data_IF_357195801349
#
_entry.id   IF_357195801349
#
_cell.length_a   1.000
_cell.length_b   1.000
_cell.length_c   1.000
_cell.angle_alpha   90.00
_cell.angle_beta   90.00
_cell.angle_gamma   90.00
#
_symmetry.space_group_name_H-M   'P 1'
#
loop_
_entity.id
_entity.type
_entity.pdbx_description
1 polymer ?
#
# COMPACT_ATOMS: atom_id res chain seq x y z
N UNK A 1 46.02 71.52 1.13
CA UNK A 1 44.70 70.31 0.48
C UNK A 1 44.11 69.79 1.61
N UNK A 2 44.95 69.66 2.53
CA UNK A 2 43.55 69.19 3.57
C UNK A 2 42.69 70.40 4.42
N UNK A 3 43.02 71.20 4.64
CA UNK A 3 42.39 72.53 5.72
C UNK A 3 41.26 72.92 4.72
N UNK A 4 40.86 73.28 3.28
CA UNK A 4 40.25 73.31 2.40
C UNK A 4 39.19 71.98 2.60
N UNK A 5 39.57 71.01 2.21
CA UNK A 5 38.57 69.92 2.60
C UNK A 5 37.77 69.85 3.89
N UNK A 6 38.65 70.22 4.77
CA UNK A 6 38.29 70.00 6.54
C UNK A 6 37.20 71.36 6.79
N UNK A 7 37.73 72.50 5.88
CA UNK A 7 36.58 73.45 6.18
C UNK A 7 35.32 73.49 5.31
N UNK A 8 35.31 72.95 4.18
CA UNK A 8 34.13 72.06 3.01
C UNK A 8 33.12 71.23 3.65
N UNK A 9 33.99 70.34 4.52
CA UNK A 9 32.90 69.40 5.56
C UNK A 9 32.76 70.13 6.52
N UNK A 10 33.25 70.89 7.13
CA UNK A 10 32.49 71.79 8.21
C UNK A 10 31.21 72.59 7.76
N UNK A 11 31.37 73.34 6.70
CA UNK A 11 30.36 73.94 6.08
C UNK A 11 29.18 73.41 5.74
N UNK A 12 29.40 71.62 5.52
CA UNK A 12 28.05 71.00 4.61
C UNK A 12 27.97 69.63 5.57
N UNK A 13 28.30 69.92 7.08
CA UNK A 13 28.26 68.83 7.99
C UNK A 13 27.07 68.16 7.72
N UNK A 14 25.91 68.91 7.82
CA UNK A 14 24.74 68.24 7.67
C UNK A 14 24.03 67.60 6.58
N UNK A 15 24.37 68.17 5.36
CA UNK A 15 24.34 67.64 4.03
C UNK A 15 25.20 65.96 4.20
N UNK A 16 26.12 65.87 4.70
CA UNK A 16 26.84 64.67 4.50
C UNK A 16 26.63 63.44 5.33
N UNK A 17 25.58 64.48 6.87
CA UNK A 17 25.13 63.11 7.65
C UNK A 17 23.73 62.87 7.15
N UNK A 18 23.10 63.80 6.51
CA UNK A 18 21.70 63.50 5.83
C UNK A 18 21.92 62.18 4.87
N UNK A 19 22.30 62.71 3.90
CA UNK A 19 23.04 61.98 3.01
C UNK A 19 23.69 60.31 3.41
N UNK A 20 24.81 60.36 4.14
CA UNK A 20 25.39 58.90 4.46
C UNK A 20 24.19 58.79 5.28
N UNK A 21 23.47 58.93 6.35
CA UNK A 21 21.86 58.25 6.59
C UNK A 21 20.96 57.46 5.14
N UNK A 22 20.88 58.91 4.54
CA UNK A 22 19.70 58.31 3.70
C UNK A 22 20.52 56.81 3.02
N UNK A 23 22.20 56.86 2.46
CA UNK A 23 22.31 56.17 1.74
C UNK A 23 22.22 54.59 2.42
N UNK A 24 23.37 54.82 3.88
CA UNK A 24 22.98 53.31 4.99
C UNK A 24 21.70 52.56 5.10
N UNK A 25 20.50 53.85 5.59
CA UNK A 25 18.95 52.96 5.34
C UNK A 25 18.28 52.59 3.93
N UNK A 26 18.56 52.90 2.92
CA UNK A 26 18.75 52.39 1.85
C UNK A 26 19.61 50.92 1.69
N UNK A 27 20.82 50.97 1.96
CA UNK A 27 21.50 49.79 1.90
C UNK A 27 20.77 48.47 2.42
N UNK A 28 20.76 48.99 3.84
CA UNK A 28 19.99 48.05 5.43
C UNK A 28 18.56 47.68 4.47
N UNK A 29 17.67 48.11 4.15
CA UNK A 29 16.61 48.14 3.81
C UNK A 29 16.53 47.07 2.13
N UNK A 30 17.77 47.67 2.02
CA UNK A 30 18.20 46.44 0.19
C UNK A 30 18.75 45.15 0.57
N UNK A 31 19.64 45.17 1.55
CA UNK A 31 20.08 43.91 2.27
C UNK A 31 19.35 43.17 3.10
N UNK A 32 18.36 43.43 3.74
CA UNK A 32 17.43 42.94 4.35
C UNK A 32 16.43 42.39 3.36
N UNK A 33 16.06 42.98 2.21
CA UNK A 33 14.86 42.37 1.39
C UNK A 33 15.50 41.09 0.70
N UNK A 34 16.89 41.45 0.35
CA UNK A 34 17.47 40.45 -0.29
C UNK A 34 17.43 39.40 0.41
N UNK A 35 17.98 39.12 2.08
CA UNK A 35 17.97 38.40 2.93
C UNK A 35 16.92 37.66 2.84
N UNK A 36 15.80 38.39 3.48
CA UNK A 36 14.32 37.56 3.35
C UNK A 36 13.78 37.41 2.59
N UNK A 37 14.11 37.48 1.34
CA UNK A 37 13.80 36.97 -0.13
C UNK A 37 14.52 35.81 -0.62
N UNK A 38 15.95 35.62 0.26
CA UNK A 38 16.41 34.13 0.12
C UNK A 38 15.95 33.06 1.11
N UNK A 39 15.42 33.79 2.05
CA UNK A 39 15.05 32.85 3.49
C UNK A 39 14.18 32.15 2.93
N UNK A 40 12.90 32.89 1.86
CA UNK A 40 11.51 32.67 1.66
C UNK A 40 11.39 31.38 0.28
N UNK A 41 13.03 31.56 -0.49
CA UNK A 41 13.21 30.69 -1.67
C UNK A 41 13.92 29.44 -0.80
N UNK A 42 14.63 29.39 0.29
CA UNK A 42 15.12 28.31 0.60
C UNK A 42 13.92 27.72 1.78
N UNK A 43 12.96 28.16 2.22
CA UNK A 43 12.29 27.70 3.11
C UNK A 43 11.08 27.08 2.40
N UNK A 44 11.03 27.56 0.81
CA UNK A 44 9.81 26.97 0.00
C UNK A 44 10.55 26.16 -1.03
N UNK A 45 11.87 25.85 -1.48
CA UNK A 45 12.73 24.71 -2.22
C UNK A 45 12.72 23.91 -0.55
N UNK A 46 13.00 24.62 0.43
CA UNK A 46 13.06 22.80 1.65
C UNK A 46 11.90 22.49 1.56
N UNK A 47 10.62 23.03 2.03
CA UNK A 47 8.70 22.25 1.67
C UNK A 47 8.83 21.65 0.65
N UNK A 48 9.23 21.79 -0.83
CA UNK A 48 9.47 21.40 -2.08
C UNK A 48 10.41 20.12 -1.68
N UNK A 49 11.76 20.05 -1.63
CA UNK A 49 12.11 18.45 -1.59
C UNK A 49 11.51 17.50 -0.92
N UNK A 50 11.08 17.99 0.59
CA UNK A 50 10.48 16.69 1.93
C UNK A 50 9.04 16.88 1.28
N UNK A 51 8.08 17.20 0.55
CA UNK A 51 7.52 16.53 -0.39
C UNK A 51 7.16 15.41 -1.30
N UNK A 52 8.90 16.41 -1.93
CA UNK A 52 8.89 15.38 -3.51
C UNK A 52 9.52 14.13 -2.68
N UNK A 53 10.61 14.14 -1.84
CA UNK A 53 11.05 13.48 -1.34
C UNK A 53 10.38 12.06 -0.56
N UNK A 54 8.99 12.28 0.09
CA UNK A 54 8.20 12.07 0.76
C UNK A 54 6.97 10.94 0.00
N UNK A 55 6.64 11.64 -1.14
CA UNK A 55 6.34 11.36 -2.61
C UNK A 55 6.82 9.97 -3.22
N UNK A 56 8.00 10.43 -3.60
CA UNK A 56 9.14 9.06 -4.48
C UNK A 56 8.69 8.45 -2.71
N UNK A 57 9.21 8.04 -2.09
CA UNK A 57 9.20 6.95 -1.02
C UNK A 57 8.02 5.92 -1.46
N UNK A 58 6.74 7.06 -1.09
CA UNK A 58 5.17 6.51 -0.94
C UNK A 58 5.35 5.51 -2.22
N UNK A 59 5.62 6.43 -3.49
CA UNK A 59 5.73 5.37 -5.08
C UNK A 59 6.55 4.56 -5.36
N UNK A 60 7.60 4.82 -4.17
CA UNK A 60 8.80 3.28 -3.80
C UNK A 60 7.61 2.21 -3.48
N UNK A 61 7.04 2.96 -2.83
CA UNK A 61 7.09 1.97 -1.57
C UNK A 61 5.39 0.86 -2.37
N UNK A 62 4.51 1.46 -2.72
CA UNK A 62 3.91 1.03 -3.22
C UNK A 62 4.00 0.06 -4.81
N UNK A 63 5.15 0.28 -5.38
CA UNK A 63 5.50 -0.56 -6.44
C UNK A 63 5.68 -1.69 -5.86
N UNK A 64 6.98 -1.81 -4.65
CA UNK A 64 7.38 -2.83 -4.15
C UNK A 64 6.12 -3.55 -3.75
N UNK A 65 4.93 -3.05 -2.83
CA UNK A 65 3.35 -3.72 -3.09
C UNK A 65 3.11 -4.60 -3.61
N UNK A 66 3.50 -3.97 -4.82
CA UNK A 66 2.18 -4.06 -6.06
C UNK A 66 3.04 -5.31 -6.61
N UNK A 67 4.58 -5.24 -6.75
CA UNK A 67 4.95 -6.25 -6.92
C UNK A 67 5.16 -7.40 -5.98
N UNK A 68 4.92 -7.14 -4.95
CA UNK A 68 5.04 -8.43 -3.76
C UNK A 68 3.14 -8.99 -3.63
N UNK A 69 2.27 -8.39 -3.80
CA UNK A 69 0.87 -8.53 -4.37
C UNK A 69 1.34 -9.79 -5.39
N UNK A 70 1.11 -9.41 -6.51
CA UNK A 70 1.39 -9.88 -7.82
C UNK A 70 2.28 -11.42 -7.22
N UNK A 71 3.04 -11.30 -6.90
CA UNK A 71 4.37 -12.66 -6.74
C UNK A 71 3.58 -13.50 -5.45
N UNK A 72 3.11 -13.27 -5.11
CA UNK A 72 2.33 -13.83 -3.56
C UNK A 72 0.73 -14.50 -4.49
N UNK A 73 0.15 -13.63 -4.73
CA UNK A 73 -0.72 -13.73 -5.72
C UNK A 73 -1.61 -15.00 -6.39
N UNK A 74 0.02 -15.20 -7.16
CA UNK A 74 0.26 -16.33 -8.01
C UNK A 74 0.66 -17.73 -7.29
N UNK A 75 1.13 -17.12 -5.84
CA UNK A 75 1.30 -18.97 -4.85
C UNK A 75 0.07 -19.23 -4.34
N UNK A 76 -0.09 -18.38 -3.83
CA UNK A 76 -1.89 -18.46 -2.93
C UNK A 76 -2.60 -19.27 -4.10
N UNK A 77 -2.85 -18.31 -5.23
CA UNK A 77 -3.58 -19.26 -6.29
C UNK A 77 -3.43 -20.86 -6.53
N UNK A 78 -1.83 -20.93 -7.31
CA UNK A 78 -1.92 -22.29 -7.05
C UNK A 78 -1.65 -23.14 -6.14
N UNK A 79 -1.41 -22.51 -4.77
CA UNK A 79 -1.86 -23.25 -3.33
C UNK A 79 -3.05 -23.56 -3.46
N UNK A 80 -4.17 -23.09 -3.64
CA UNK A 80 -5.92 -22.99 -3.90
C UNK A 80 -6.52 -24.27 -4.68
N UNK A 81 -5.59 -23.78 -6.55
CA UNK A 81 -6.16 -24.91 -7.02
C UNK A 81 -5.40 -26.43 -7.17
N UNK A 82 -4.30 -26.40 -6.23
CA UNK A 82 -3.76 -27.53 -5.74
C UNK A 82 -4.65 -28.03 -4.45
N UNK A 83 -5.09 -27.46 -3.91
CA UNK A 83 -6.26 -28.30 -2.81
C UNK A 83 -7.67 -28.12 -3.47
N UNK A 84 -7.67 -27.43 -4.59
CA UNK A 84 -9.35 -27.56 -5.04
C UNK A 84 -8.85 -28.05 -6.45
N UNK A 85 -8.61 -29.27 -6.71
CA UNK A 85 -8.26 -29.67 -8.17
C UNK A 85 -9.49 -30.25 -8.89
N UNK A 86 -10.26 -29.67 -9.51
CA UNK A 86 -11.79 -30.12 -10.15
C UNK A 86 -11.25 -30.46 -11.53
N UNK A 87 -9.77 -30.40 -12.02
CA UNK A 87 -9.24 -31.18 -13.18
C UNK A 87 -9.24 -32.53 -12.62
N UNK A 88 -8.59 -33.04 -12.12
CA UNK A 88 -8.68 -34.71 -11.55
C UNK A 88 -10.00 -34.84 -11.68
N UNK A 89 -11.35 -34.65 -10.66
CA UNK A 89 -12.45 -34.68 -10.71
C UNK A 89 -13.17 -34.95 -12.70
N UNK A 90 -12.49 -34.33 -13.19
CA UNK A 90 -13.06 -33.64 -14.51
C UNK A 90 -12.56 -35.50 -15.53
N UNK A 91 -10.65 -35.72 -14.74
CA UNK A 91 -10.44 -36.65 -15.30
C UNK A 91 -10.82 -37.76 -14.99
N UNK A 92 -11.38 -38.24 -13.87
CA UNK A 92 -11.98 -39.67 -13.58
C UNK A 92 -13.64 -39.48 -13.94
N UNK A 93 -13.73 -38.28 -14.45
CA UNK A 93 -15.64 -38.47 -15.15
C UNK A 93 -15.32 -38.68 -16.39
N UNK A 94 -13.73 -38.43 -17.07
CA UNK A 94 -13.72 -39.04 -18.63
C UNK A 94 -13.86 -40.75 -18.34
N UNK A 95 -12.89 -41.02 -17.71
CA UNK A 95 -12.79 -42.40 -17.54
C UNK A 95 -14.32 -43.75 -17.43
N UNK A 96 -15.07 -42.89 -17.12
CA UNK A 96 -16.83 -43.84 -16.81
C UNK A 96 -16.45 -44.71 -15.79
N UNK A 97 -16.50 -43.51 -14.97
CA UNK A 97 -16.80 -44.38 -13.61
C UNK A 97 -18.29 -44.79 -12.97
N UNK A 98 -18.30 -45.38 -12.22
CA UNK A 98 -19.77 -46.30 -11.73
C UNK A 98 -20.30 -44.98 -10.44
N UNK A 99 -19.08 -44.47 -10.23
CA UNK A 99 -20.06 -43.45 -9.20
C UNK A 99 -20.40 -42.15 -10.13
N UNK A 100 -20.49 -42.18 -11.07
CA UNK A 100 -21.12 -40.47 -11.48
C UNK A 100 -21.10 -39.51 -10.85
N UNK A 101 -22.46 -39.65 -10.69
CA UNK A 101 -23.43 -38.40 -9.64
C UNK A 101 -22.76 -38.29 -8.60
N UNK A 102 -21.68 -38.82 -7.63
CA UNK A 102 -21.20 -38.17 -6.67
C UNK A 102 -19.85 -37.82 -7.06
N UNK A 103 -19.55 -37.98 -8.27
CA UNK A 103 -17.99 -36.99 -8.86
C UNK A 103 -18.67 -35.48 -9.05
N UNK A 104 -19.69 -35.61 -9.75
CA UNK A 104 -20.77 -34.17 -10.16
C UNK A 104 -20.65 -33.75 -8.84
N UNK A 105 -21.41 -33.95 -7.91
CA UNK A 105 -21.83 -33.88 -6.54
C UNK A 105 -20.13 -32.87 -6.14
N UNK A 106 -19.77 -33.42 -5.63
CA UNK A 106 -18.25 -33.19 -5.34
C UNK A 106 -17.91 -32.16 -6.15
N UNK A 107 -17.87 -32.40 -7.70
CA UNK A 107 -17.61 -30.68 -8.50
C UNK A 107 -18.13 -29.90 -8.16
N UNK A 108 -19.38 -30.14 -7.86
CA UNK A 108 -19.81 -28.29 -7.87
C UNK A 108 -19.84 -28.11 -6.66
N UNK A 109 -19.38 -28.28 -5.78
CA UNK A 109 -18.81 -27.77 -4.20
C UNK A 109 -17.86 -27.41 -4.29
N UNK A 110 -17.07 -28.42 -4.96
CA UNK A 110 -15.79 -27.57 -5.06
C UNK A 110 -15.18 -26.65 -6.41
N UNK A 111 -15.99 -26.17 -7.10
CA UNK A 111 -16.01 -25.07 -7.86
C UNK A 111 -16.49 -23.98 -6.94
N UNK A 112 -17.71 -24.11 -6.27
CA UNK A 112 -18.24 -22.74 -5.31
C UNK A 112 -17.45 -22.70 -4.79
N UNK A 113 -16.73 -23.25 -3.68
CA UNK A 113 -15.90 -23.57 -2.87
C UNK A 113 -14.74 -22.40 -3.77
N UNK A 114 -13.94 -23.09 -4.41
CA UNK A 114 -12.77 -22.77 -5.37
C UNK A 114 -12.86 -20.94 -5.58
N UNK A 115 -14.08 -20.52 -6.29
CA UNK A 115 -14.62 -19.34 -6.57
C UNK A 115 -14.53 -18.32 -5.65
N UNK A 116 -15.33 -18.63 -4.37
CA UNK A 116 -15.22 -18.19 -3.08
C UNK A 116 -13.92 -18.08 -2.43
N UNK A 117 -13.29 -18.89 -2.38
CA UNK A 117 -11.55 -19.11 -1.36
C UNK A 117 -11.09 -18.04 -2.60
N UNK A 118 -10.94 -17.93 -3.86
CA UNK A 118 -9.97 -16.89 -4.57
C UNK A 118 -10.10 -15.71 -4.44
N UNK A 119 -11.43 -15.47 -3.99
CA UNK A 119 -12.21 -13.79 -4.02
C UNK A 119 -11.83 -13.39 -2.49
N UNK A 120 -11.72 -14.35 -1.34
CA UNK A 120 -11.43 -13.94 -0.19
C UNK A 120 -10.07 -13.96 -0.05
N UNK A 121 -9.24 -14.78 -0.33
CA UNK A 121 -8.01 -15.05 0.06
C UNK A 121 -7.06 -13.78 -0.43
N UNK A 122 -7.85 -13.65 -1.85
CA UNK A 122 -6.92 -12.49 -2.63
C UNK A 122 -6.85 -11.03 -2.34
N UNK A 123 -8.03 -11.19 -1.48
CA UNK A 123 -8.86 -9.37 -0.91
C UNK A 123 -7.79 -9.29 0.01
N UNK A 124 -7.41 -10.77 1.58
CA UNK A 124 -7.17 -10.57 2.40
C UNK A 124 -5.71 -10.51 2.54
N UNK A 125 -4.82 -11.46 1.25
CA UNK A 125 -3.67 -10.91 0.64
C UNK A 125 -3.28 -9.23 0.41
N UNK A 126 -4.28 -9.00 -0.40
CA UNK A 126 -3.96 -7.44 -1.14
C UNK A 126 -3.69 -6.43 0.51
N UNK A 127 -4.98 -6.56 1.46
CA UNK A 127 -5.12 -5.48 2.30
C UNK A 127 -4.05 -5.92 3.09
N UNK A 128 -3.79 -6.78 3.36
CA UNK A 128 -2.32 -7.62 4.12
C UNK A 128 -1.50 -6.80 4.21
N UNK A 129 -0.84 -6.77 2.89
CA UNK A 129 0.40 -6.58 2.30
C UNK A 129 0.18 -5.15 2.07
N UNK A 130 -0.70 -4.65 1.71
CA UNK A 130 -0.55 -3.14 1.73
C UNK A 130 -0.49 -2.49 3.20
N UNK A 131 -0.98 -2.97 4.61
CA UNK A 131 -0.90 -2.51 5.85
C UNK A 131 0.18 -2.74 5.94
N UNK A 132 0.83 -3.89 5.74
CA UNK A 132 2.57 -4.15 6.23
C UNK A 132 3.25 -3.09 5.59
N UNK A 133 3.46 -2.94 4.37
CA UNK A 133 4.10 -2.66 3.73
C UNK A 133 4.32 -0.85 3.70
N UNK A 134 2.81 -0.58 4.31
CA UNK A 134 2.75 0.73 4.56
C UNK A 134 3.10 1.39 5.47
N UNK A 135 3.03 0.49 6.99
CA UNK A 135 3.46 0.73 8.03
C UNK A 135 5.09 0.49 8.26
N UNK A 136 5.66 -0.49 7.55
CA UNK A 136 6.81 -0.89 7.62
C UNK A 136 7.78 0.98 6.76
N UNK A 137 7.30 0.79 5.77
CA UNK A 137 7.47 2.38 4.50
C UNK A 137 7.33 3.41 5.57
N UNK A 138 6.66 3.40 6.53
CA UNK A 138 6.44 4.36 7.36
C UNK A 138 7.94 5.04 8.47
N UNK A 139 7.90 3.93 8.50
CA UNK A 139 9.08 3.86 9.75
C UNK A 139 10.23 4.23 9.33
N UNK A 140 10.66 3.71 8.26
CA UNK A 140 11.93 3.39 7.02
C UNK A 140 11.80 4.87 6.39
N UNK A 141 11.00 5.54 6.16
CA UNK A 141 10.85 7.12 5.68
C UNK A 141 11.11 8.00 7.10
N UNK A 142 10.86 7.51 8.20
CA UNK A 142 11.71 8.33 9.43
C UNK A 142 12.71 8.23 9.88
N UNK A 143 13.45 7.21 9.63
CA UNK A 143 14.54 6.97 9.88
C UNK A 143 14.97 7.49 8.57
N UNK A 144 14.65 7.34 7.78
CA UNK A 144 15.81 7.99 6.04
C UNK A 144 15.59 9.52 6.70
N UNK A 145 14.58 10.43 7.58
CA UNK A 145 14.71 11.82 7.47
C UNK A 145 15.70 12.48 9.01
N UNK A 146 15.60 10.91 9.82
CA UNK A 146 16.39 11.57 10.92
C UNK A 146 17.29 10.78 11.33
N UNK A 147 18.45 11.71 11.93
CA UNK A 147 19.64 11.10 12.31
C UNK A 147 19.29 10.33 13.63
N UNK A 148 18.73 10.28 14.19
CA UNK A 148 18.14 9.66 15.74
C UNK A 148 18.40 8.02 14.87
N UNK A 149 18.81 7.15 16.14
CA UNK A 149 19.09 5.47 16.18
C UNK A 149 17.95 5.05 15.52
N UNK A 150 18.12 4.23 14.19
CA UNK A 150 17.12 3.87 13.76
C UNK A 150 15.96 2.58 14.43
N UNK A 151 14.79 3.15 14.28
CA UNK A 151 14.14 2.13 15.24
C UNK A 151 13.85 0.60 14.50
N UNK A 152 13.66 0.92 13.10
CA UNK A 152 13.79 -0.89 12.63
C UNK A 152 15.03 -0.99 12.05
N UNK A 153 15.52 -2.35 12.99
CA UNK A 153 16.69 -3.07 12.33
C UNK A 153 16.37 -3.95 11.32
N UNK A 154 17.45 -4.55 10.63
CA UNK A 154 17.03 -5.43 9.40
C UNK A 154 16.30 -6.82 9.51
N UNK A 155 16.56 -7.32 11.03
CA UNK A 155 15.95 -8.30 11.70
C UNK A 155 14.87 -8.15 11.97
N UNK A 156 14.30 -7.03 12.30
CA UNK A 156 12.50 -6.79 12.96
C UNK A 156 11.99 -6.65 11.70
N UNK A 157 12.67 -5.53 10.63
CA UNK A 157 11.98 -5.72 9.53
C UNK A 157 11.73 -7.12 8.44
N UNK A 158 12.46 -8.23 8.90
CA UNK A 158 12.42 -9.37 7.94
C UNK A 158 11.74 -10.20 8.90
N UNK A 159 11.33 -10.11 10.32
CA UNK A 159 10.57 -10.80 11.24
C UNK A 159 8.85 -10.41 10.71
N UNK A 160 8.95 -9.15 10.95
CA UNK A 160 7.46 -8.18 10.43
C UNK A 160 6.72 -8.16 9.35
N UNK A 161 7.80 -8.49 7.84
CA UNK A 161 7.47 -9.31 6.40
C UNK A 161 6.69 -10.53 6.96
N UNK A 162 7.68 -11.35 7.59
CA UNK A 162 7.36 -12.87 7.64
C UNK A 162 6.34 -13.28 7.99
N UNK A 163 5.80 -12.19 8.59
CA UNK A 163 3.75 -12.57 8.96
C UNK A 163 3.15 -12.83 8.31
N UNK A 164 3.22 -12.31 7.05
CA UNK A 164 2.46 -13.01 5.87
C UNK A 164 2.60 -13.98 4.99
N UNK A 165 3.88 -15.16 5.76
CA UNK A 165 4.45 -16.11 5.36
C UNK A 165 2.90 -16.83 6.06
N UNK A 166 2.25 -17.06 7.38
CA UNK A 166 1.65 -18.10 8.06
C UNK A 166 0.43 -18.19 6.53
N UNK A 167 0.22 -16.50 6.09
CA UNK A 167 -1.43 -16.74 5.37
C UNK A 167 -1.04 -17.09 4.25
N UNK A 168 -0.35 -17.25 3.06
CA UNK A 168 0.64 -17.75 1.97
C UNK A 168 0.75 -19.19 2.58
N UNK A 169 0.92 -19.65 3.25
CA UNK A 169 0.71 -21.30 3.52
C UNK A 169 -0.45 -21.79 4.24
N UNK A 170 -0.02 -22.22 5.77
CA UNK A 170 -1.64 -22.82 6.36
C UNK A 170 -2.46 -21.99 6.27
N UNK A 171 -2.63 -21.01 6.68
CA UNK A 171 -3.65 -20.22 6.43
C UNK A 171 -4.39 -20.43 5.26
N UNK A 172 -4.18 -20.87 4.30
CA UNK A 172 -5.06 -20.45 2.83
C UNK A 172 -5.66 -22.15 3.11
N UNK A 173 -5.36 -23.27 3.65
CA UNK A 173 -6.30 -24.65 3.81
C UNK A 173 -6.78 -24.07 5.08
N UNK A 174 -6.87 -23.21 5.75
CA UNK A 174 -7.93 -23.37 7.05
C UNK A 174 -8.99 -22.31 6.30
N UNK A 175 -8.75 -21.48 5.48
CA UNK A 175 -9.56 -20.69 4.38
C UNK A 175 -10.48 -21.42 4.19
N UNK A 176 -9.98 -22.23 3.24
CA UNK A 176 -10.53 -23.69 2.50
C UNK A 176 -11.54 -24.40 3.19
N UNK A 177 -11.11 -24.52 4.15
CA UNK A 177 -11.91 -25.33 5.54
C UNK A 177 -13.32 -24.95 5.70
N UNK A 178 -13.10 -23.67 6.05
CA UNK A 178 -13.95 -22.51 6.63
C UNK A 178 -14.75 -22.17 5.78
N UNK A 179 -14.34 -21.68 4.50
CA UNK A 179 -15.12 -21.78 3.02
C UNK A 179 -16.30 -22.78 2.68
N UNK A 180 -15.22 -24.07 2.32
CA UNK A 180 -16.22 -25.49 2.06
C UNK A 180 -16.99 -25.91 2.88
N UNK A 181 -17.10 -25.50 4.24
CA UNK A 181 -18.06 -26.06 4.84
C UNK A 181 -19.39 -24.73 5.24
N UNK A 182 -18.97 -23.49 5.00
CA UNK A 182 -20.39 -22.79 4.22
C UNK A 182 -20.59 -23.28 3.04
N UNK A 183 -20.35 -23.42 1.82
CA UNK A 183 -20.64 -23.52 0.63
C UNK A 183 -21.23 -25.09 0.65
N UNK A 184 -20.94 -25.95 1.70
CA UNK A 184 -21.76 -27.46 1.95
C UNK A 184 -23.49 -27.24 1.91
N UNK A 185 -23.49 -26.38 3.06
CA UNK A 185 -24.67 -25.76 3.75
C UNK A 185 -25.88 -25.30 2.66
N UNK A 186 -25.12 -24.15 2.29
CA UNK A 186 -26.03 -23.63 0.78
C UNK A 186 -26.61 -24.63 -0.44
N UNK A 187 -25.08 -25.05 -1.15
CA UNK A 187 -25.01 -25.28 -2.15
C UNK A 187 -25.14 -27.30 -2.44
N UNK A 188 -24.90 -27.73 -1.53
CA UNK A 188 -25.33 -29.10 -1.35
C UNK A 188 -27.00 -29.34 -1.94
N UNK A 189 -27.71 -28.87 -1.38
CA UNK A 189 -29.38 -29.02 -1.53
C UNK A 189 -29.76 -28.53 -2.77
N UNK A 190 -28.90 -28.22 -3.59
CA UNK A 190 -29.35 -27.56 -5.29
C UNK A 190 -28.89 -28.91 -5.88
N UNK A 191 -29.89 -28.97 -6.95
CA UNK A 191 -30.31 -29.88 -8.07
C UNK A 191 -29.08 -29.89 -9.14
N UNK A 192 -28.00 -30.44 -8.99
CA UNK A 192 -27.50 -30.71 -10.49
C UNK A 192 -28.13 -30.42 -11.95
N UNK A 193 -30.01 -30.82 -11.91
CA UNK A 193 -30.70 -30.47 -12.86
C UNK A 193 -31.33 -29.43 -12.95
N UNK A 194 -31.55 -28.51 -12.03
CA UNK A 194 -32.65 -27.05 -11.61
C UNK A 194 -31.53 -26.21 -12.67
N UNK A 195 -32.38 -26.02 -13.44
CA UNK A 195 -31.63 -24.64 -14.08
C UNK A 195 -31.68 -23.49 -13.24
N UNK A 196 -30.64 -22.40 -12.82
CA UNK A 196 -30.33 -21.78 -12.36
C UNK A 196 -30.11 -20.19 -13.10
N UNK A 197 -30.97 -19.14 -12.73
CA UNK A 197 -30.43 -18.22 -13.67
C UNK A 197 -30.07 -17.45 -12.72
N UNK A 198 -29.46 -15.91 -13.22
CA UNK A 198 -27.89 -15.34 -12.75
C UNK A 198 -28.46 -14.79 -10.87
N UNK A 199 -29.57 -14.31 -11.10
CA UNK A 199 -29.83 -13.80 -9.69
C UNK A 199 -30.05 -14.92 -8.47
N UNK A 200 -30.38 -16.05 -8.95
CA UNK A 200 -29.94 -17.11 -7.85
C UNK A 200 -29.34 -17.35 -7.79
N UNK A 201 -27.98 -17.15 -8.77
CA UNK A 201 -26.50 -17.44 -8.57
C UNK A 201 -26.17 -16.96 -7.39
N UNK A 202 -26.63 -15.38 -7.80
CA UNK A 202 -26.44 -14.12 -6.40
C UNK A 202 -26.92 -14.46 -5.35
N UNK A 203 -27.85 -15.16 -5.13
CA UNK A 203 -28.21 -15.31 -4.37
C UNK A 203 -27.68 -16.17 -3.33
N UNK A 204 -26.84 -17.39 -4.31
CA UNK A 204 -26.40 -18.64 -4.06
C UNK A 204 -25.23 -17.68 -3.02
N UNK A 205 -24.39 -16.87 -3.45
CA UNK A 205 -22.88 -16.34 -2.82
C UNK A 205 -23.48 -15.35 -1.84
N UNK A 206 -24.63 -14.74 -2.28
CA UNK A 206 -25.18 -13.84 -0.78
C UNK A 206 -25.52 -14.91 0.41
N UNK A 207 -25.97 -15.98 0.36
CA UNK A 207 -25.68 -16.70 1.41
C UNK A 207 -25.13 -17.31 1.84
N UNK A 208 -23.51 -17.84 1.23
CA UNK A 208 -22.38 -18.48 1.27
C UNK A 208 -21.43 -17.14 2.52
N UNK A 209 -21.65 -16.35 2.10
CA UNK A 209 -20.99 -14.49 2.59
C UNK A 209 -21.72 -14.24 3.73
N UNK A 210 -23.25 -14.57 4.13
CA UNK A 210 -23.65 -14.41 5.35
C UNK A 210 -23.07 -15.63 6.21
N UNK A 211 -23.82 -16.79 5.87
CA UNK A 211 -22.73 -17.77 7.03
C UNK A 211 -21.60 -17.73 7.37
N UNK A 212 -20.54 -16.96 6.56
CA UNK A 212 -19.26 -17.06 6.55
C UNK A 212 -19.02 -15.31 7.93
N UNK A 213 -20.07 -14.61 7.30
CA UNK A 213 -19.85 -13.58 8.55
C UNK A 213 -20.70 -13.50 9.97
N UNK A 214 -21.20 -14.62 10.08
CA UNK A 214 -22.21 -14.66 11.45
C UNK A 214 -21.47 -15.98 12.36
#
# INVERSE_FOLDING_TARGET
MFSSIRNFLQRHKRKFIVTGAVFGSLYLLMSYAQKRLREWQEKEAKKFFDMTRKKQHFESTERTCNQTILSLSKIVSESILGILNTEEIVQKLQDKPDDKLTLWEQMKIMIFTRICVLVYALSILNVTLRVQLNIIGGYLYRDSMHEDEPLIDGELQAKYLSLCHHFVGPGVEDLVRQIEKAVKRVVEPVSLKKKITLQEVEQIFWSIQTILCT
#
